data_IF_031308851037
#
_entry.id   IF_031308851037
#
_cell.length_a   1.000
_cell.length_b   1.000
_cell.length_c   1.000
_cell.angle_alpha   90.00
_cell.angle_beta   90.00
_cell.angle_gamma   90.00
#
_symmetry.space_group_name_H-M   'P 1'
#
loop_
_entity.id
_entity.type
_entity.pdbx_description
1 polymer ?
#
# COMPACT_ATOMS: atom_id res chain seq x y z
N UNK A 1 56.03 -30.82 -18.64
CA UNK A 1 55.75 -29.51 -19.08
C UNK A 1 54.52 -29.42 -18.71
N UNK A 2 53.97 -29.04 -17.36
CA UNK A 2 52.74 -28.84 -16.91
C UNK A 2 52.52 -27.15 -16.53
N UNK A 3 50.93 -27.17 -17.02
CA UNK A 3 50.59 -25.67 -17.83
C UNK A 3 49.71 -25.58 -16.17
N UNK A 4 49.83 -23.80 -15.42
CA UNK A 4 48.71 -24.37 -14.46
C UNK A 4 47.24 -23.99 -14.76
N UNK A 5 46.66 -24.39 -14.14
CA UNK A 5 45.18 -24.35 -14.49
C UNK A 5 44.74 -23.19 -13.51
N UNK A 6 44.76 -21.74 -14.51
CA UNK A 6 43.72 -20.29 -13.69
C UNK A 6 42.62 -21.03 -13.06
N UNK A 7 42.51 -20.49 -11.95
CA UNK A 7 41.00 -20.94 -11.35
C UNK A 7 40.10 -19.01 -11.62
N UNK A 8 39.25 -18.90 -12.45
CA UNK A 8 38.73 -17.46 -12.20
C UNK A 8 37.55 -18.14 -11.43
N UNK A 9 38.04 -17.01 -10.11
CA UNK A 9 37.09 -16.88 -8.91
C UNK A 9 36.33 -15.95 -9.83
N UNK A 10 34.72 -16.58 -9.78
CA UNK A 10 33.93 -15.24 -10.30
C UNK A 10 33.58 -14.80 -8.51
N UNK A 11 34.33 -13.27 -8.41
CA UNK A 11 34.39 -11.95 -7.66
C UNK A 11 33.02 -11.68 -7.56
N UNK A 12 32.05 -12.22 -6.88
CA UNK A 12 30.71 -11.67 -6.97
C UNK A 12 30.45 -10.36 -6.29
N UNK A 13 30.84 -9.08 -6.66
CA UNK A 13 30.32 -8.32 -5.94
C UNK A 13 29.61 -8.21 -5.27
N UNK A 14 29.15 -7.64 -4.04
CA UNK A 14 27.80 -7.53 -3.50
C UNK A 14 27.30 -6.56 -3.76
N UNK A 15 25.99 -7.15 -4.34
CA UNK A 15 24.92 -5.80 -4.53
C UNK A 15 25.27 -4.83 -3.66
N UNK A 16 25.16 -3.41 -3.81
CA UNK A 16 24.89 -2.23 -3.52
C UNK A 16 23.95 -2.50 -2.49
N UNK A 17 24.20 -2.01 -1.11
CA UNK A 17 22.77 -1.91 -0.53
C UNK A 17 21.91 -1.32 -0.34
N UNK A 18 20.33 -1.41 -0.72
CA UNK A 18 19.33 -0.56 -1.38
C UNK A 18 18.65 -0.31 0.49
N UNK A 19 18.65 1.30 0.54
CA UNK A 19 17.81 1.84 1.86
C UNK A 19 16.48 2.14 0.81
N UNK A 20 15.83 2.26 2.14
CA UNK A 20 13.91 2.30 1.46
C UNK A 20 13.55 3.27 2.26
N UNK A 21 13.01 4.49 1.99
CA UNK A 21 12.19 5.08 2.92
C UNK A 21 10.70 5.19 2.43
N UNK A 22 10.05 5.45 3.20
CA UNK A 22 8.49 6.06 2.97
C UNK A 22 8.17 7.69 3.47
N UNK A 23 7.42 8.36 1.95
CA UNK A 23 7.62 9.84 2.35
C UNK A 23 6.10 9.81 2.38
N UNK A 24 5.44 10.75 2.62
CA UNK A 24 4.28 11.20 2.61
C UNK A 24 4.24 13.01 2.46
N UNK A 25 3.60 13.40 1.49
CA UNK A 25 3.49 14.72 1.15
C UNK A 25 1.80 14.91 1.59
N UNK A 26 1.42 16.41 2.15
CA UNK A 26 0.22 16.43 2.48
C UNK A 26 0.20 18.15 2.34
N UNK A 27 -1.02 18.56 1.54
CA UNK A 27 -1.36 20.39 1.61
C UNK A 27 -2.07 20.51 0.43
N UNK A 28 -2.42 21.93 -0.12
CA UNK A 28 -3.74 22.23 -0.97
C UNK A 28 -2.64 21.68 -2.41
N UNK A 29 -4.09 21.68 -3.06
CA UNK A 29 -3.76 20.76 -4.53
C UNK A 29 -3.40 22.09 -5.43
N UNK A 30 -2.13 21.66 -6.22
CA UNK A 30 -1.89 23.16 -7.42
C UNK A 30 -1.21 22.15 -8.30
N UNK A 31 -1.55 22.82 -9.90
CA UNK A 31 -0.63 22.21 -10.92
C UNK A 31 0.85 22.20 -10.39
N UNK A 32 1.46 20.41 -11.27
CA UNK A 32 2.46 20.86 -10.93
C UNK A 32 3.50 20.40 -9.84
N UNK A 33 2.91 20.16 -8.89
CA UNK A 33 3.13 19.94 -7.58
C UNK A 33 3.63 18.41 -7.15
N UNK A 34 3.17 17.93 -7.89
CA UNK A 34 3.83 16.42 -8.21
C UNK A 34 4.86 16.15 -8.85
N UNK A 35 5.06 16.95 -10.05
CA UNK A 35 6.20 16.59 -10.45
C UNK A 35 7.29 17.50 -10.37
N UNK A 36 6.98 18.34 -9.37
CA UNK A 36 7.90 18.73 -8.73
C UNK A 36 8.76 18.30 -7.82
N UNK A 37 7.65 17.27 -7.15
CA UNK A 37 8.41 16.28 -5.97
C UNK A 37 8.85 15.35 -6.80
N UNK A 38 8.48 14.72 -7.66
CA UNK A 38 9.10 13.64 -8.44
C UNK A 38 10.56 13.87 -8.91
N UNK A 39 10.45 15.10 -9.56
CA UNK A 39 11.97 15.45 -10.12
C UNK A 39 12.71 15.39 -8.63
N UNK A 40 12.39 16.13 -7.82
CA UNK A 40 13.42 16.37 -6.78
C UNK A 40 13.71 15.09 -6.16
N UNK A 41 13.17 13.92 -6.00
CA UNK A 41 13.31 12.57 -5.90
C UNK A 41 14.08 12.11 -6.83
N UNK A 42 14.10 12.10 -8.34
CA UNK A 42 15.18 11.49 -9.00
C UNK A 42 16.40 12.42 -9.14
N UNK A 43 16.55 13.68 -8.57
CA UNK A 43 17.78 14.14 -8.78
C UNK A 43 18.34 14.36 -7.44
N UNK A 44 17.72 13.86 -6.84
CA UNK A 44 18.04 12.86 -5.52
C UNK A 44 19.31 11.42 -5.53
N UNK A 45 18.83 11.12 -6.48
CA UNK A 45 19.42 9.40 -6.96
C UNK A 45 18.16 8.54 -6.25
N UNK A 46 17.25 9.03 -6.18
CA UNK A 46 16.37 7.68 -5.46
C UNK A 46 15.33 7.43 -6.72
N UNK A 47 14.77 5.96 -6.41
CA UNK A 47 14.29 5.59 -7.11
C UNK A 47 12.52 5.55 -6.57
N UNK A 48 11.32 5.44 -7.21
CA UNK A 48 10.25 5.99 -6.62
C UNK A 48 9.51 3.94 -7.08
N UNK A 49 9.91 2.85 -5.72
CA UNK A 49 8.80 1.75 -6.33
C UNK A 49 7.41 2.05 -6.14
N UNK A 50 6.61 2.53 -5.31
CA UNK A 50 5.46 2.36 -5.42
C UNK A 50 4.88 4.05 -4.79
N UNK A 51 3.75 4.16 -5.26
CA UNK A 51 3.09 5.47 -4.54
C UNK A 51 1.66 5.33 -4.52
N UNK A 52 1.28 6.38 -4.37
CA UNK A 52 -0.33 6.53 -3.84
C UNK A 52 -0.53 8.29 -3.72
N UNK A 53 -2.06 8.37 -4.56
CA UNK A 53 -1.80 10.15 -4.73
C UNK A 53 -3.54 9.69 -4.21
N UNK A 54 -4.13 10.52 -3.09
CA UNK A 54 -5.35 10.66 -3.23
C UNK A 54 -5.76 12.48 -2.61
N UNK A 55 -7.06 12.89 -3.49
CA UNK A 55 -7.62 13.89 -2.92
C UNK A 55 -8.91 14.04 -2.17
N UNK A 56 -8.38 14.68 -1.10
CA UNK A 56 -9.60 14.26 0.14
C UNK A 56 -9.99 15.84 0.85
N UNK A 57 -11.21 16.67 0.09
CA UNK A 57 -11.43 17.24 0.65
C UNK A 57 -10.58 18.72 -0.68
N UNK A 58 -10.37 19.61 0.02
CA UNK A 58 -8.87 20.34 -0.91
C UNK A 58 -7.47 20.11 -0.91
N UNK A 59 -7.55 19.39 -0.24
CA UNK A 59 -5.81 18.72 0.09
C UNK A 59 -5.78 17.88 -0.68
N UNK A 60 -4.72 17.60 -1.28
CA UNK A 60 -3.65 16.02 -1.75
C UNK A 60 -3.13 15.41 -0.43
N UNK A 61 -3.04 14.18 -0.52
CA UNK A 61 -1.72 13.06 0.02
C UNK A 61 -1.20 12.58 -1.09
N UNK A 62 0.31 12.84 -1.06
CA UNK A 62 1.16 11.74 -1.79
C UNK A 62 1.81 11.12 -0.81
N UNK A 63 2.41 9.63 -0.86
CA UNK A 63 2.85 8.33 -0.23
C UNK A 63 3.23 8.00 -1.51
N UNK A 64 4.54 7.63 -1.02
CA UNK A 64 5.57 7.30 -2.14
C UNK A 64 6.54 6.89 -1.24
N UNK A 65 7.15 5.13 -1.37
CA UNK A 65 7.94 4.13 -1.02
C UNK A 65 9.35 4.48 -2.30
N UNK A 66 10.14 5.12 -1.60
CA UNK A 66 11.31 5.31 -2.17
C UNK A 66 12.33 4.56 -2.23
N UNK A 67 13.75 3.60 -2.94
CA UNK A 67 14.47 3.11 -2.97
C UNK A 67 16.04 3.37 -3.32
N UNK A 68 17.14 3.67 -3.04
CA UNK A 68 18.36 4.27 -3.14
C UNK A 68 19.61 4.02 -2.64
N UNK A 69 20.71 4.54 -2.81
CA UNK A 69 21.74 4.10 -1.80
C UNK A 69 21.93 5.04 -0.85
N UNK A 70 22.83 4.71 0.14
CA UNK A 70 22.86 5.25 1.47
C UNK A 70 22.49 6.72 1.25
N UNK A 71 23.43 7.68 0.52
CA UNK A 71 24.07 9.08 0.06
C UNK A 71 22.64 9.39 -0.35
N UNK A 72 21.90 9.04 -1.87
CA UNK A 72 20.33 9.83 -2.06
C UNK A 72 19.53 9.45 -0.77
N UNK A 73 19.29 8.58 -0.21
CA UNK A 73 18.37 8.69 1.06
C UNK A 73 18.63 9.61 1.78
N UNK A 74 20.07 10.00 2.30
CA UNK A 74 20.17 10.90 3.06
C UNK A 74 20.23 12.13 2.54
N UNK A 75 20.48 12.18 1.21
CA UNK A 75 20.13 13.61 0.25
C UNK A 75 18.32 14.21 0.51
N UNK A 76 17.89 13.31 0.27
CA UNK A 76 16.45 13.29 0.17
C UNK A 76 16.39 13.51 1.31
N UNK A 77 16.61 13.26 2.91
CA UNK A 77 16.10 13.34 3.53
C UNK A 77 16.45 14.49 4.55
N UNK A 78 17.62 14.97 4.08
CA UNK A 78 17.79 16.92 4.15
C UNK A 78 17.26 17.82 3.24
N UNK A 79 16.93 17.23 1.91
CA UNK A 79 16.61 18.58 0.89
C UNK A 79 14.88 18.26 0.96
N UNK A 80 14.35 17.22 1.00
CA UNK A 80 13.03 16.99 0.68
C UNK A 80 11.64 18.46 1.48
N UNK A 81 12.24 18.62 2.80
CA UNK A 81 11.49 19.03 4.23
C UNK A 81 11.45 21.08 3.47
N UNK A 82 12.56 21.02 3.33
CA UNK A 82 13.28 22.41 2.44
C UNK A 82 12.08 22.84 1.57
N UNK A 83 12.06 21.51 0.48
CA UNK A 83 11.09 21.75 -0.62
C UNK A 83 9.95 21.88 -0.26
N UNK A 84 9.49 20.99 0.64
CA UNK A 84 8.05 21.35 1.15
C UNK A 84 7.82 22.49 1.74
N UNK A 85 8.69 22.93 2.69
CA UNK A 85 8.26 24.30 3.19
C UNK A 85 8.18 25.28 1.77
N UNK A 86 8.97 25.08 0.68
CA UNK A 86 9.10 26.51 -0.54
C UNK A 86 7.60 26.27 -1.21
N UNK A 87 6.76 24.60 -1.09
CA UNK A 87 5.51 24.00 -1.68
C UNK A 87 4.43 24.20 -0.66
N UNK A 88 4.27 24.71 0.32
CA UNK A 88 3.77 24.76 1.58
C UNK A 88 3.08 23.14 1.70
N UNK A 89 3.90 22.59 1.93
CA UNK A 89 3.41 20.89 2.49
C UNK A 89 3.87 20.53 3.50
N UNK A 90 3.52 19.77 4.39
CA UNK A 90 3.59 19.11 5.27
C UNK A 90 4.44 17.51 4.90
N UNK A 91 5.41 17.45 4.99
CA UNK A 91 6.22 16.16 4.80
C UNK A 91 7.01 15.36 5.76
N UNK A 92 6.32 13.64 6.00
CA UNK A 92 6.54 13.11 6.91
C UNK A 92 7.39 11.95 6.09
N UNK A 93 8.68 11.67 7.00
CA UNK A 93 9.77 10.69 6.26
C UNK A 93 9.76 9.62 7.36
N UNK A 94 9.69 8.36 7.07
CA UNK A 94 10.31 7.13 8.22
C UNK A 94 11.30 6.47 7.02
N UNK A 95 11.97 5.60 6.94
CA UNK A 95 13.25 5.28 7.00
C UNK A 95 12.45 3.60 7.32
N UNK A 96 12.41 2.66 6.12
CA UNK A 96 11.81 1.46 6.19
C UNK A 96 12.68 0.50 5.60
N UNK A 97 12.50 -0.89 5.81
CA UNK A 97 12.91 -2.01 4.78
C UNK A 97 12.70 -2.56 3.62
N UNK A 98 13.40 -3.27 2.71
CA UNK A 98 12.66 -3.81 1.83
C UNK A 98 11.64 -4.75 2.13
N UNK A 99 10.19 -4.74 1.27
CA UNK A 99 8.74 -5.50 1.96
C UNK A 99 9.23 -6.84 0.92
N UNK A 100 10.12 -7.83 1.46
CA UNK A 100 10.28 -9.26 1.33
C UNK A 100 9.16 -9.28 2.69
N UNK A 101 7.92 -9.48 2.45
CA UNK A 101 6.62 -10.12 2.42
C UNK A 101 7.02 -11.46 2.09
N UNK A 102 6.58 -12.58 2.63
CA UNK A 102 6.07 -13.69 1.97
C UNK A 102 4.90 -13.55 1.26
N UNK A 103 5.15 -14.40 -0.24
CA UNK A 103 3.07 -14.13 -0.70
C UNK A 103 2.23 -14.62 0.09
N UNK A 104 1.25 -13.39 0.76
CA UNK A 104 0.23 -14.43 1.04
C UNK A 104 -0.47 -15.13 1.12
N UNK A 105 -0.77 -15.93 1.62
CA UNK A 105 -1.83 -17.49 1.41
C UNK A 105 -3.06 -17.29 0.18
N UNK A 106 -3.89 -15.83 0.83
CA UNK A 106 -5.08 -15.45 0.28
C UNK A 106 -4.95 -14.11 0.23
N UNK A 107 -5.21 -13.54 -0.50
CA UNK A 107 -6.01 -11.94 -0.80
C UNK A 107 -7.25 -11.93 -1.37
N UNK A 108 -8.22 -11.37 -0.50
CA UNK A 108 -9.36 -10.84 -0.37
C UNK A 108 -9.76 -9.41 -0.64
N UNK A 109 -10.76 -9.38 -1.54
CA UNK A 109 -11.18 -7.99 -2.28
C UNK A 109 -13.14 -7.75 -1.47
N UNK A 110 -13.02 -6.88 -1.29
CA UNK A 110 -14.19 -6.74 -0.93
C UNK A 110 -15.00 -5.50 -1.74
N UNK A 111 -16.42 -5.27 -1.72
CA UNK A 111 -17.02 -3.44 -2.44
C UNK A 111 -18.11 -3.57 -1.57
N UNK A 112 -18.60 -2.77 -1.61
CA UNK A 112 -20.11 -2.50 -0.62
C UNK A 112 -20.97 -1.13 -0.94
N UNK A 113 -21.88 -1.38 -1.21
CA UNK A 113 -22.65 0.05 -1.05
C UNK A 113 -23.46 -0.12 -0.46
N UNK A 114 -23.73 0.63 0.62
CA UNK A 114 -24.85 1.12 1.75
C UNK A 114 -25.26 2.59 2.47
N UNK A 115 -26.36 2.42 2.92
CA UNK A 115 -27.13 4.19 3.34
C UNK A 115 -26.07 4.51 4.18
N UNK A 116 -25.32 5.65 4.09
CA UNK A 116 -24.21 6.16 4.74
C UNK A 116 -25.08 6.62 6.44
N UNK A 117 -24.13 6.26 7.12
CA UNK A 117 -24.48 6.23 8.92
C UNK A 117 -23.21 6.21 9.58
N UNK A 118 -23.20 6.35 10.77
CA UNK A 118 -21.87 6.29 11.56
C UNK A 118 -21.52 4.94 11.61
N UNK A 119 -20.95 4.47 12.38
CA UNK A 119 -19.81 3.07 12.23
C UNK A 119 -19.69 2.35 11.38
N UNK A 120 -20.26 2.63 10.23
CA UNK A 120 -20.42 1.86 8.71
C UNK A 120 -18.39 1.22 8.67
N UNK A 121 -18.34 1.84 8.51
CA UNK A 121 -16.59 1.52 8.37
C UNK A 121 -15.92 0.53 9.04
N UNK A 122 -15.82 1.02 10.58
CA UNK A 122 -15.87 0.01 12.12
C UNK A 122 -16.08 -1.06 12.11
N UNK A 123 -17.46 -1.49 11.42
CA UNK A 123 -18.17 -2.84 11.35
C UNK A 123 -17.15 -3.85 10.21
N UNK A 124 -17.07 -3.08 9.32
CA UNK A 124 -16.21 -4.05 8.07
C UNK A 124 -15.11 -4.29 8.41
N UNK A 125 -14.59 -3.42 9.22
CA UNK A 125 -13.10 -3.27 9.37
C UNK A 125 -13.18 -4.27 10.76
N UNK A 126 -13.77 -4.66 12.03
CA UNK A 126 -13.95 -5.01 12.46
C UNK A 126 -13.91 -6.44 12.12
N UNK A 127 -15.06 -6.93 11.38
CA UNK A 127 -14.80 -8.46 10.42
C UNK A 127 -13.78 -8.93 9.66
N UNK A 128 -12.42 -7.89 9.20
CA UNK A 128 -11.58 -8.40 9.03
C UNK A 128 -10.55 -8.69 10.38
N UNK A 129 -10.60 -7.56 11.15
CA UNK A 129 -9.95 -7.71 12.38
C UNK A 129 -10.08 -9.50 13.37
N UNK A 130 -11.32 -9.80 13.17
CA UNK A 130 -11.87 -10.50 13.82
C UNK A 130 -11.71 -12.11 13.21
N UNK A 131 -11.32 -12.15 11.54
CA UNK A 131 -10.28 -13.17 11.07
C UNK A 131 -9.32 -13.37 10.99
N UNK A 132 -8.56 -12.17 11.49
CA UNK A 132 -7.09 -12.28 11.58
C UNK A 132 -6.20 -11.36 10.26
N UNK A 133 -6.81 -10.74 9.56
CA UNK A 133 -6.64 -10.50 7.83
C UNK A 133 -6.41 -9.20 8.37
N UNK A 134 -5.05 -8.74 7.22
CA UNK A 134 -4.43 -7.73 7.52
C UNK A 134 -5.32 -6.64 6.18
N UNK A 135 -5.70 -5.57 6.89
CA UNK A 135 -6.15 -4.80 6.04
C UNK A 135 -4.98 -4.07 4.74
N UNK A 136 -4.83 -4.41 3.95
CA UNK A 136 -3.47 -3.72 2.78
C UNK A 136 -4.30 -2.10 2.01
N UNK A 137 -5.59 -2.35 1.79
CA UNK A 137 -5.87 -1.00 1.29
C UNK A 137 -7.15 -0.96 1.65
N UNK A 138 -7.80 0.28 1.96
CA UNK A 138 -8.93 1.10 2.26
C UNK A 138 -9.39 2.29 1.71
N UNK A 139 -10.68 2.28 1.02
CA UNK A 139 -10.91 3.08 0.14
C UNK A 139 -12.33 3.72 0.11
N UNK A 140 -13.04 4.95 0.93
CA UNK A 140 -14.25 4.67 1.25
C UNK A 140 -14.71 6.20 0.66
N UNK A 141 -15.88 6.71 -0.09
CA UNK A 141 -16.28 7.46 -0.78
C UNK A 141 -18.22 7.62 -0.29
N UNK A 142 -18.34 8.95 0.47
CA UNK A 142 -19.79 9.21 0.25
C UNK A 142 -20.12 9.72 -1.03
N UNK A 143 -21.28 9.26 -1.41
CA UNK A 143 -21.91 10.30 -2.48
C UNK A 143 -23.27 10.94 -1.78
N UNK A 144 -23.09 11.62 -2.04
CA UNK A 144 -24.39 12.86 -1.87
C UNK A 144 -25.80 12.45 -2.26
N UNK A 145 -26.96 12.30 -1.03
CA UNK A 145 -28.11 12.79 -1.74
C UNK A 145 -28.35 12.79 -2.69
N UNK A 146 -29.05 12.35 -3.71
CA UNK A 146 -30.06 12.56 -4.89
C UNK A 146 -31.48 12.45 -5.49
N UNK A 147 -32.03 13.95 -5.25
CA UNK A 147 -33.41 13.73 -4.94
C UNK A 147 -34.28 12.85 -3.91
N UNK A 148 -34.76 11.56 -4.15
CA UNK A 148 -35.46 10.92 -3.30
C UNK A 148 -34.06 9.73 -2.05
N UNK A 149 -33.24 9.83 -2.55
CA UNK A 149 -32.47 8.77 -2.33
C UNK A 149 -31.23 9.13 -1.01
N UNK A 150 -30.90 8.85 -0.23
CA UNK A 150 -30.13 9.04 0.88
C UNK A 150 -29.19 9.05 0.53
N UNK A 151 -27.78 9.55 1.06
CA UNK A 151 -26.83 9.52 0.83
C UNK A 151 -26.23 7.88 1.21
N UNK A 152 -25.39 7.82 -0.03
CA UNK A 152 -24.65 6.40 0.06
C UNK A 152 -23.26 6.18 0.24
N UNK A 153 -22.81 5.51 0.70
CA UNK A 153 -21.00 5.16 1.64
C UNK A 153 -20.67 4.00 0.42
N UNK A 154 -20.07 4.26 -0.14
CA UNK A 154 -19.23 3.59 -1.10
C UNK A 154 -17.71 2.61 0.09
N UNK A 155 -17.69 1.55 -0.32
CA UNK A 155 -16.32 0.85 0.79
C UNK A 155 -16.10 0.25 -0.16
N UNK A 156 -14.81 0.16 -0.78
CA UNK A 156 -13.38 -1.37 -0.99
C UNK A 156 -12.48 -1.19 -0.15
N UNK A 157 -12.42 -2.77 -0.26
CA UNK A 157 -11.21 -3.15 0.99
C UNK A 157 -10.78 -4.21 0.00
N UNK A 158 -9.44 -3.87 0.23
CA UNK A 158 -7.78 -5.16 0.29
C UNK A 158 -7.57 -5.75 1.22
N UNK A 159 -7.87 -7.07 1.10
CA UNK A 159 -7.00 -7.86 2.78
C UNK A 159 -6.86 -9.06 2.17
N UNK A 160 -5.33 -9.33 3.31
CA UNK A 160 -4.93 -10.53 3.02
C UNK A 160 -4.63 -10.59 4.48
N UNK A 161 -5.22 -12.29 4.15
CA UNK A 161 -5.01 -13.61 5.20
C UNK A 161 -3.51 -14.42 5.29
N UNK A 162 -3.11 -14.51 6.39
CA UNK A 162 -2.37 -15.76 6.96
C UNK A 162 -2.92 -16.99 6.40
N UNK A 163 -3.74 -17.48 5.98
CA UNK A 163 -4.52 -18.93 5.74
C UNK A 163 -4.98 -18.84 5.01
N UNK A 164 -4.67 -19.99 3.87
CA UNK A 164 -5.67 -20.28 2.36
C UNK A 164 -6.94 -20.66 2.53
N UNK A 165 -7.92 -20.43 3.64
CA UNK A 165 -9.27 -20.95 3.83
C UNK A 165 -9.84 -19.86 4.09
N UNK A 166 -9.38 -18.82 3.94
CA UNK A 166 -9.88 -17.49 4.22
C UNK A 166 -10.97 -17.20 3.55
N UNK A 167 -11.17 -17.83 2.61
CA UNK A 167 -12.52 -17.39 1.21
C UNK A 167 -13.83 -18.19 2.20
N UNK A 168 -13.54 -19.44 2.69
CA UNK A 168 -14.70 -20.44 3.56
C UNK A 168 -14.86 -19.85 4.72
N UNK A 169 -14.53 -18.91 5.46
CA UNK A 169 -15.00 -18.50 6.39
C UNK A 169 -15.40 -17.36 6.63
N UNK A 170 -14.51 -16.33 5.77
CA UNK A 170 -14.80 -14.83 5.29
C UNK A 170 -16.04 -14.53 4.84
N UNK A 171 -16.53 -14.90 3.20
CA UNK A 171 -17.38 -14.91 2.73
C UNK A 171 -18.93 -15.21 3.36
N UNK A 172 -19.15 -15.85 4.25
CA UNK A 172 -20.53 -16.07 4.78
C UNK A 172 -21.16 -15.04 5.87
N UNK A 173 -19.51 -14.39 7.11
CA UNK A 173 -19.48 -13.53 7.60
C UNK A 173 -19.69 -12.22 6.94
N UNK A 174 -19.22 -12.11 5.86
CA UNK A 174 -19.28 -10.53 5.14
C UNK A 174 -20.93 -10.42 4.47
N UNK A 175 -21.46 -11.66 3.79
CA UNK A 175 -22.77 -11.91 3.47
C UNK A 175 -24.09 -11.48 4.54
N UNK A 176 -23.78 -12.03 5.98
CA UNK A 176 -24.37 -11.80 7.15
C UNK A 176 -24.10 -10.15 7.35
N UNK A 177 -22.93 -9.72 7.43
CA UNK A 177 -23.24 -8.25 7.81
C UNK A 177 -23.53 -7.56 6.81
N UNK A 178 -23.34 -7.54 5.24
CA UNK A 178 -24.30 -6.92 4.51
C UNK A 178 -25.55 -6.87 4.59
N UNK A 179 -26.46 -8.18 5.12
CA UNK A 179 -27.80 -8.22 5.63
C UNK A 179 -27.92 -7.43 6.39
N UNK A 180 -27.67 -7.86 7.53
CA UNK A 180 -27.74 -6.67 8.49
C UNK A 180 -27.79 -4.88 8.41
N UNK A 181 -26.65 -4.66 7.76
CA UNK A 181 -26.63 -3.26 7.31
C UNK A 181 -27.59 -2.94 6.09
N UNK A 182 -28.40 -4.14 5.60
CA UNK A 182 -28.90 -3.71 4.30
C UNK A 182 -27.82 -3.51 3.74
N UNK A 183 -27.16 -3.39 2.99
CA UNK A 183 -25.72 -3.20 2.32
C UNK A 183 -25.64 -4.36 1.32
N UNK A 184 -25.61 -3.27 -0.31
CA UNK A 184 -24.93 -4.39 -1.41
C UNK A 184 -23.66 -4.81 -1.31
N UNK A 185 -22.73 -5.99 -1.22
CA UNK A 185 -21.59 -6.20 -0.81
C UNK A 185 -21.33 -7.31 -2.22
N UNK A 186 -20.18 -7.27 -2.62
CA UNK A 186 -19.66 -8.42 -3.69
C UNK A 186 -18.17 -8.56 -2.62
N UNK A 187 -17.79 -9.84 -2.59
CA UNK A 187 -16.69 -10.10 -2.27
C UNK A 187 -15.96 -11.10 -2.81
N UNK A 188 -14.76 -11.36 -3.49
CA UNK A 188 -13.41 -12.48 -4.07
C UNK A 188 -12.79 -12.48 -3.29
N UNK A 189 -12.10 -13.54 -3.71
CA UNK A 189 -11.04 -14.68 -2.58
C UNK A 189 -10.41 -15.42 -3.76
N UNK A 190 -9.29 -14.82 -3.74
CA UNK A 190 -7.95 -15.62 -4.51
C UNK A 190 -6.87 -16.08 -3.52
N UNK A 191 -6.81 -17.28 -3.74
CA UNK A 191 -5.80 -18.23 -2.99
C UNK A 191 -4.80 -18.32 -3.92
N UNK A 192 -3.70 -18.18 -3.16
CA UNK A 192 -2.19 -18.36 -3.95
C UNK A 192 -1.56 -19.83 -3.39
N UNK A 193 -1.15 -20.52 -4.39
CA UNK A 193 -0.98 -21.74 -3.93
C UNK A 193 0.95 -21.34 -3.19
N UNK A 194 0.82 -21.82 -2.23
CA UNK A 194 2.33 -21.80 -1.30
C UNK A 194 3.32 -22.93 -2.03
N UNK A 195 4.62 -22.18 -2.50
CA UNK A 195 5.33 -22.66 -3.32
C UNK A 195 5.99 -23.71 -2.05
N UNK A 196 5.60 -24.65 -1.76
CA UNK A 196 6.55 -25.98 -0.81
C UNK A 196 7.71 -25.62 -1.40
N UNK A 197 8.40 -25.23 -0.34
CA UNK A 197 10.02 -25.32 0.00
C UNK A 197 10.45 -26.69 -0.08
N UNK A 198 10.57 -27.41 -1.42
CA UNK A 198 11.57 -28.61 -1.28
C UNK A 198 12.44 -28.69 -0.54
N UNK A 199 12.93 -29.02 0.80
CA UNK A 199 13.92 -29.36 1.46
C UNK A 199 14.51 -29.96 0.87
N UNK A 200 15.52 -30.25 -0.21
CA UNK A 200 16.40 -30.66 -0.56
C UNK A 200 16.99 -31.43 0.39
N UNK A 201 17.03 -32.64 0.49
CA UNK A 201 17.90 -33.49 0.56
C UNK A 201 19.66 -33.25 0.05
#
# INVERSE_FOLDING_TARGET
MLLPTFCTGSTILPRPQEHYLVITALGTDRPGIVNTITRHVSSCGCNIEDSRLAMLGTEFTFIMLLSGSWNAITLIESTLPLKGAELDLLIVMKRTESQSRPPMPATVWVKVDVADSPHIIERFTDLFDSHQMNIAELVSKTRPADGNTPPQLYIQITAHSPTALAGSIIEPAFHQLCTELHAQGSISVVNYPQHEEKDGE
#
